data_IF_386035163743
#
_entry.id   IF_386035163743
#
_cell.length_a   1.000
_cell.length_b   1.000
_cell.length_c   1.000
_cell.angle_alpha   90.00
_cell.angle_beta   90.00
_cell.angle_gamma   90.00
#
_symmetry.space_group_name_H-M   'P 1'
#
loop_
_entity.id
_entity.type
_entity.pdbx_description
1 polymer ?
#
# COMPACT_ATOMS: atom_id res chain seq x y z
N UNK A 1 -0.96 -7.84 4.28
CA UNK A 1 -0.94 -8.79 3.64
C UNK A 1 -0.58 -8.24 2.26
N UNK A 2 0.68 -8.81 1.60
CA UNK A 2 1.22 -8.25 0.32
C UNK A 2 0.76 -9.65 -0.57
N UNK A 3 0.08 -9.51 -1.65
CA UNK A 3 -0.53 -10.19 -2.75
C UNK A 3 0.45 -9.81 -3.92
N UNK A 4 0.60 -10.71 -5.25
CA UNK A 4 0.85 -10.38 -6.84
C UNK A 4 -0.22 -10.59 -7.88
N UNK A 5 -0.25 -9.25 -8.37
CA UNK A 5 -1.32 -9.86 -9.13
C UNK A 5 -0.45 -10.05 -11.03
N UNK A 6 -0.92 -11.03 -11.37
CA UNK A 6 -1.14 -10.78 -13.05
C UNK A 6 -2.02 -10.36 -14.29
N UNK A 7 -1.64 -9.53 -14.97
CA UNK A 7 -2.52 -8.92 -15.92
C UNK A 7 -2.59 -10.31 -16.94
N UNK A 8 -3.89 -9.83 -17.82
CA UNK A 8 -4.02 -10.41 -18.95
C UNK A 8 -2.86 -10.44 -20.14
N UNK A 9 -2.53 -9.47 -20.40
CA UNK A 9 -0.96 -9.08 -20.69
C UNK A 9 0.18 -9.84 -20.18
N UNK A 10 0.15 -10.38 -19.67
CA UNK A 10 1.30 -11.31 -18.87
C UNK A 10 2.17 -10.59 -17.91
N UNK A 11 2.24 -9.32 -17.84
CA UNK A 11 2.98 -8.54 -16.46
C UNK A 11 2.49 -8.81 -15.00
N UNK A 12 3.28 -9.11 -14.19
CA UNK A 12 3.08 -8.92 -12.56
C UNK A 12 3.09 -7.47 -11.49
N UNK A 13 2.53 -7.26 -11.54
CA UNK A 13 2.63 -6.26 -10.33
C UNK A 13 2.18 -7.08 -8.56
N UNK A 14 2.46 -5.96 -7.24
CA UNK A 14 2.21 -6.00 -6.38
C UNK A 14 1.46 -5.87 -5.71
N UNK A 15 0.51 -5.72 -6.60
CA UNK A 15 -1.15 -5.99 -6.38
C UNK A 15 -2.11 -5.39 -7.24
N UNK A 16 -3.30 -6.23 -7.71
CA UNK A 16 -4.08 -5.44 -8.47
C UNK A 16 -4.49 -4.36 -9.13
N UNK A 17 -4.49 -3.47 -7.94
CA UNK A 17 -4.68 -1.66 -7.74
C UNK A 17 -3.44 -1.15 -8.38
N UNK A 18 -2.46 -1.71 -8.68
CA UNK A 18 -0.80 -0.69 -8.57
C UNK A 18 -0.67 -1.26 -10.26
N UNK A 19 -1.41 -1.55 -11.11
CA UNK A 19 -0.93 -1.59 -12.66
C UNK A 19 -0.22 -0.77 -13.62
N UNK A 20 0.38 0.83 -12.37
CA UNK A 20 1.74 1.11 -12.89
C UNK A 20 2.77 1.26 -12.12
N UNK A 21 3.33 -0.12 -11.67
CA UNK A 21 4.35 -0.28 -11.05
C UNK A 21 4.31 -2.39 -11.48
N UNK A 22 5.24 -1.99 -12.66
CA UNK A 22 5.21 -3.37 -13.01
C UNK A 22 6.12 -3.80 -12.34
N UNK A 23 6.43 -4.77 -11.84
CA UNK A 23 7.48 -5.69 -11.57
C UNK A 23 8.48 -6.86 -11.85
N UNK A 24 7.70 -7.41 -13.00
CA UNK A 24 8.05 -8.44 -14.20
C UNK A 24 7.08 -9.16 -14.95
N UNK A 25 7.64 -9.73 -15.70
CA UNK A 25 6.33 -10.96 -17.12
C UNK A 25 6.43 -12.12 -16.40
N UNK A 26 5.53 -12.55 -17.28
CA UNK A 26 5.28 -14.56 -17.03
C UNK A 26 6.64 -15.49 -17.82
N UNK A 27 7.65 -14.15 -18.84
CA UNK A 27 8.42 -14.34 -19.40
C UNK A 27 10.24 -15.16 -17.67
N UNK A 28 9.51 -14.80 -16.90
CA UNK A 28 10.56 -14.69 -15.52
C UNK A 28 9.90 -16.11 -14.54
N UNK A 29 10.73 -16.73 -13.87
CA UNK A 29 10.65 -17.74 -13.05
C UNK A 29 9.74 -16.95 -11.68
N UNK A 30 8.70 -17.34 -11.29
CA UNK A 30 7.58 -16.45 -10.46
C UNK A 30 8.54 -16.42 -9.35
N UNK A 31 9.05 -17.57 -8.70
CA UNK A 31 9.80 -17.61 -7.86
C UNK A 31 10.82 -16.53 -7.41
N UNK A 32 11.88 -16.49 -8.29
CA UNK A 32 12.48 -16.05 -8.26
C UNK A 32 12.04 -14.10 -8.34
N UNK A 33 11.14 -13.72 -9.02
CA UNK A 33 10.39 -12.35 -9.34
C UNK A 33 10.00 -12.42 -7.45
N UNK A 34 9.88 -12.98 -7.15
CA UNK A 34 9.05 -13.34 -5.42
C UNK A 34 9.86 -12.66 -4.55
N UNK A 35 11.05 -13.48 -4.76
CA UNK A 35 12.13 -13.55 -3.88
C UNK A 35 13.34 -12.61 -3.75
N UNK A 36 13.27 -12.07 -5.11
CA UNK A 36 15.14 -11.21 -5.67
C UNK A 36 14.46 -9.96 -6.13
N UNK A 37 12.75 -9.73 -6.55
CA UNK A 37 12.59 -8.09 -7.08
C UNK A 37 12.87 -7.46 -6.25
N UNK A 38 14.13 -6.27 -5.94
CA UNK A 38 14.30 -5.75 -4.79
C UNK A 38 13.48 -4.35 -4.84
N UNK A 39 12.51 -4.09 -5.97
CA UNK A 39 11.30 -3.36 -5.91
C UNK A 39 9.82 -4.02 -4.25
N UNK A 40 9.57 -5.17 -4.92
CA UNK A 40 9.31 -6.26 -3.44
C UNK A 40 9.60 -6.08 -2.13
N UNK A 41 10.85 -6.32 -1.79
CA UNK A 41 11.63 -6.24 -0.63
C UNK A 41 11.77 -4.72 -0.69
N UNK A 42 11.82 -3.53 -1.09
CA UNK A 42 11.66 -2.32 -0.36
C UNK A 42 10.27 -2.49 0.01
N UNK A 43 9.27 -3.11 -0.65
CA UNK A 43 7.74 -2.81 0.06
C UNK A 43 7.33 -3.46 0.92
N UNK A 44 7.76 -4.75 1.08
CA UNK A 44 8.00 -5.60 1.88
C UNK A 44 8.70 -5.06 3.45
N UNK A 45 9.85 -4.81 3.44
CA UNK A 45 10.03 -3.81 4.72
C UNK A 45 9.96 -2.66 4.85
N UNK A 46 8.75 -1.91 4.53
CA UNK A 46 7.58 -0.55 4.92
C UNK A 46 7.33 -0.96 6.31
N UNK A 47 7.78 -0.19 6.96
CA UNK A 47 7.20 -0.46 8.31
C UNK A 47 6.43 1.90 8.64
N UNK A 48 5.25 1.33 9.91
CA UNK A 48 4.73 2.79 10.10
C UNK A 48 6.50 3.57 10.42
N UNK A 49 7.17 3.39 10.74
CA UNK A 49 8.29 4.35 10.86
C UNK A 49 8.69 4.71 9.55
N UNK A 50 8.26 4.39 8.30
CA UNK A 50 8.59 4.86 7.18
C UNK A 50 7.91 6.28 6.83
N UNK A 51 6.86 6.15 7.32
CA UNK A 51 5.85 7.56 7.57
C UNK A 51 5.52 8.56 8.85
N UNK A 52 6.63 9.07 8.98
CA UNK A 52 6.64 9.97 10.75
C UNK A 52 5.46 10.50 10.50
N UNK A 53 4.57 11.21 10.12
CA UNK A 53 3.32 12.35 10.41
C UNK A 53 2.36 11.09 10.44
N UNK A 54 2.56 9.90 10.18
CA UNK A 54 1.47 8.70 10.74
C UNK A 54 1.87 7.95 12.04
N UNK A 55 3.14 8.22 12.44
CA UNK A 55 3.15 7.33 13.71
C UNK A 55 2.93 7.81 14.97
N UNK A 56 2.64 9.46 15.37
CA UNK A 56 1.77 9.93 15.95
C UNK A 56 0.31 10.17 15.75
N UNK A 57 -0.28 9.80 14.93
CA UNK A 57 -1.41 9.99 14.28
C UNK A 57 -2.35 9.38 15.16
N UNK A 58 -3.67 10.16 15.68
CA UNK A 58 -4.63 9.60 16.78
C UNK A 58 -5.36 8.72 16.09
N UNK A 59 -5.46 8.49 14.36
CA UNK A 59 -6.22 7.65 13.99
C UNK A 59 -5.61 6.67 13.58
N UNK A 60 -4.60 6.48 14.03
CA UNK A 60 -3.65 5.47 13.75
C UNK A 60 -4.08 4.32 13.69
N UNK A 61 -4.99 3.57 14.26
CA UNK A 61 -5.70 2.35 14.65
C UNK A 61 -7.00 1.92 14.11
N UNK A 62 -7.46 3.07 13.30
CA UNK A 62 -8.49 3.32 12.16
C UNK A 62 -8.09 3.18 10.67
N UNK A 63 -6.54 3.69 10.47
CA UNK A 63 -6.31 3.91 9.64
C UNK A 63 -5.76 2.25 8.99
N UNK A 64 -6.38 2.14 7.43
CA UNK A 64 -5.99 0.73 6.61
C UNK A 64 -5.19 1.61 5.23
N UNK A 65 -4.38 2.20 5.53
CA UNK A 65 -3.07 2.54 4.77
C UNK A 65 -3.09 1.85 3.70
N UNK A 66 -3.04 2.02 2.24
CA UNK A 66 -3.13 1.31 1.36
C UNK A 66 -1.90 2.27 0.20
N UNK A 67 -0.67 1.77 -0.14
CA UNK A 67 0.29 2.41 -0.66
C UNK A 67 0.14 2.86 -2.45
N UNK A 68 -1.18 1.37 -2.50
CA UNK A 68 -1.23 2.18 -4.18
C UNK A 68 -2.19 3.29 -3.89
N UNK A 69 -2.71 3.70 -3.07
CA UNK A 69 -3.65 5.05 -2.64
C UNK A 69 -2.96 6.35 -2.39
N UNK A 70 -1.99 5.78 -1.74
CA UNK A 70 -0.48 6.86 -1.63
C UNK A 70 0.14 7.06 -3.27
N UNK A 71 0.55 6.21 -3.61
CA UNK A 71 1.30 6.42 -5.04
C UNK A 71 0.14 6.85 -5.83
N UNK A 72 -1.06 6.47 -6.43
CA UNK A 72 -1.96 6.97 -7.84
C UNK A 72 -2.34 8.66 -7.08
N UNK A 73 -2.39 8.85 -5.64
CA UNK A 73 -2.74 9.96 -5.39
C UNK A 73 -1.86 11.43 -5.65
N UNK A 74 -0.67 10.65 -5.55
CA UNK A 74 0.79 11.76 -5.31
C UNK A 74 1.70 11.91 -6.52
N UNK A 75 1.25 11.38 -7.48
CA UNK A 75 2.31 11.02 -8.71
C UNK A 75 3.42 10.18 -8.39
N UNK A 76 3.22 9.05 -7.73
CA UNK A 76 3.93 7.76 -7.52
C UNK A 76 4.55 8.17 -6.33
N UNK A 77 4.45 8.76 -5.78
CA UNK A 77 5.07 9.25 -4.01
C UNK A 77 4.23 8.16 -3.05
N UNK A 78 4.49 6.61 -2.96
CA UNK A 78 3.88 5.98 -2.11
C UNK A 78 4.27 6.60 -0.56
N UNK A 79 5.27 6.95 0.11
CA UNK A 79 5.62 7.90 1.29
C UNK A 79 4.76 9.10 1.67
N UNK A 80 4.16 9.45 0.80
CA UNK A 80 3.26 10.73 0.93
C UNK A 80 1.11 9.61 1.24
N UNK A 81 0.76 9.95 2.44
CA UNK A 81 -0.55 9.46 2.66
C UNK A 81 -1.58 10.15 1.45
N UNK A 82 -2.52 9.13 0.96
CA UNK A 82 -3.68 9.91 0.65
C UNK A 82 -4.40 10.02 1.35
N UNK A 83 -5.05 11.53 1.33
CA UNK A 83 -5.76 12.71 1.99
C UNK A 83 -6.95 11.50 2.23
N UNK A 84 -7.85 11.05 1.33
CA UNK A 84 -8.73 10.77 1.65
C UNK A 84 -8.95 9.39 2.36
N UNK A 85 -7.81 8.92 2.49
CA UNK A 85 -7.68 7.81 3.59
C UNK A 85 -7.58 7.98 4.55
N UNK A 86 -6.91 9.20 4.91
CA UNK A 86 -6.59 10.02 6.20
C UNK A 86 -8.32 10.36 6.96
N UNK A 87 -8.81 10.89 5.83
CA UNK A 87 -10.38 11.15 6.10
C UNK A 87 -11.23 9.83 6.65
N UNK A 88 -10.77 9.12 5.78
CA UNK A 88 -11.83 7.72 6.23
C UNK A 88 -11.16 7.03 7.31
N UNK A 89 -10.14 7.14 7.84
CA UNK A 89 -9.66 6.80 9.41
C UNK A 89 -9.75 7.87 10.35
N UNK A 90 -9.89 8.73 10.38
CA UNK A 90 -10.45 10.04 11.25
C UNK A 90 -12.34 9.80 11.68
N UNK A 91 -13.26 9.58 10.12
CA UNK A 91 -14.30 9.66 10.42
C UNK A 91 -14.82 8.05 10.94
N UNK A 92 -13.85 6.81 10.72
CA UNK A 92 -14.19 5.57 11.75
C UNK A 92 -13.79 5.60 12.88
N UNK A 93 -12.52 6.88 13.20
CA UNK A 93 -12.37 7.03 14.91
C UNK A 93 -13.46 7.32 15.79
N UNK A 94 -14.53 8.58 14.91
CA UNK A 94 -14.91 8.99 15.57
C UNK A 94 -16.53 8.73 15.40
N UNK A 95 -16.83 7.68 14.74
CA UNK A 95 -18.09 7.06 14.59
C UNK A 95 -17.80 5.35 15.34
N UNK A 96 -16.40 4.68 16.22
CA UNK A 96 -16.40 4.47 16.78
C UNK A 96 -16.69 4.86 18.29
N UNK A 97 -16.04 5.67 19.04
CA UNK A 97 -15.98 6.83 19.96
C UNK A 97 -17.19 7.08 20.32
N UNK A 98 -18.23 7.10 19.40
CA UNK A 98 -19.80 7.44 19.49
C UNK A 98 -20.48 6.23 19.58
N UNK A 99 -20.56 5.13 18.94
CA UNK A 99 -21.13 4.00 18.98
C UNK A 99 -20.91 2.98 19.71
N UNK A 100 -19.28 2.86 20.25
CA UNK A 100 -19.16 2.20 21.70
C UNK A 100 -17.83 2.58 22.47
N UNK A 101 -18.52 3.46 23.35
CA UNK A 101 -18.07 4.50 24.27
C UNK A 101 -17.20 3.61 25.48
#
# INVERSE_FOLDING_TARGET
MMSMGLSATGEYYPCSGWQGYRIGTIREELRDLWTRSETLQTLRNLKWSSFPQCVSCEAQRYCRMCLVKNSNENDGNLFKPCVYACQEAFLKKRLSERLFP
#
